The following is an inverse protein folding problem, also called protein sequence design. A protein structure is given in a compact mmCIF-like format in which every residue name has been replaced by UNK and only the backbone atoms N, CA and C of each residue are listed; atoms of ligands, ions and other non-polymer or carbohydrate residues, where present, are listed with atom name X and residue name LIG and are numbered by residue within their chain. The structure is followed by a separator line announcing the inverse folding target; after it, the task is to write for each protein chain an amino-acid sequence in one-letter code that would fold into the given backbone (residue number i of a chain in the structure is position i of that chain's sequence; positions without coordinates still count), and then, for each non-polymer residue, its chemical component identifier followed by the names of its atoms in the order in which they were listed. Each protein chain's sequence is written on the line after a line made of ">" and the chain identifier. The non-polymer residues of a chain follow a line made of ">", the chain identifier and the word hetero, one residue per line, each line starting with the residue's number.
data_IF_771174179765
#
_entry.id   IF_771174179765
#
_cell.length_a   1.000
_cell.length_b   1.000
_cell.length_c   1.000
_cell.angle_alpha   90.00
_cell.angle_beta   90.00
_cell.angle_gamma   90.00
#
_symmetry.space_group_name_H-M   'P 1'
#
loop_
_entity.id
_entity.type
_entity.pdbx_description
1 polymer ?
#
# COMPACT_ATOMS: atom_id res chain seq x y z
N UNK A 1 -5.61 -0.64 -13.57
CA UNK A 1 -5.75 -0.31 -12.07
C UNK A 1 -4.40 -0.29 -11.46
N UNK A 2 -3.81 0.53 -10.23
CA UNK A 2 -2.93 0.51 -9.34
C UNK A 2 -2.27 -0.23 -8.81
N UNK A 3 -3.46 -1.05 -8.23
CA UNK A 3 -3.16 -2.65 -7.64
C UNK A 3 -3.40 -3.80 -8.83
N UNK A 4 -3.56 -4.04 -9.99
CA UNK A 4 -4.11 -5.32 -10.67
C UNK A 4 -5.30 -5.55 -10.92
N UNK A 5 -6.03 -5.12 -9.85
CA UNK A 5 -7.15 -5.92 -9.63
C UNK A 5 -8.27 -5.73 -10.96
N UNK A 6 -9.25 -6.58 -11.56
CA UNK A 6 -9.85 -5.86 -12.38
C UNK A 6 -10.95 -5.04 -11.98
N UNK A 7 -11.92 -4.48 -13.11
CA UNK A 7 -12.92 -3.59 -12.42
C UNK A 7 -13.75 -4.75 -11.83
N UNK A 8 -13.84 -3.71 -10.54
CA UNK A 8 -15.23 -4.20 -9.86
C UNK A 8 -14.44 -4.67 -8.12
N UNK A 9 -13.07 -4.02 -8.00
CA UNK A 9 -12.38 -4.14 -6.96
C UNK A 9 -13.13 -4.93 -5.75
N UNK A 10 -14.05 -6.23 -6.40
CA UNK A 10 -13.96 -7.04 -4.83
C UNK A 10 -15.30 -7.06 -4.06
N UNK A 11 -15.57 -5.76 -4.46
CA UNK A 11 -16.95 -5.37 -4.15
C UNK A 11 -18.29 -5.72 -5.57
N UNK A 12 -17.69 -5.86 -6.57
CA UNK A 12 -18.36 -6.10 -7.50
C UNK A 12 -19.02 -4.71 -8.28
N UNK A 13 -18.15 -3.33 -8.09
CA UNK A 13 -18.04 -2.39 -8.59
C UNK A 13 -17.90 -2.12 -9.49
N UNK A 14 -18.46 -1.30 -10.08
CA UNK A 14 -18.67 -1.26 -12.29
C UNK A 14 -17.60 -0.04 -12.61
N UNK A 15 -17.00 0.98 -12.04
CA UNK A 15 -16.18 1.91 -12.29
C UNK A 15 -15.21 1.10 -13.05
N UNK A 16 -13.80 1.92 -13.91
CA UNK A 16 -12.63 1.80 -13.83
C UNK A 16 -12.39 3.08 -13.53
N UNK A 17 -11.19 2.94 -12.11
CA UNK A 17 -10.40 3.92 -12.17
C UNK A 17 -9.99 4.34 -13.40
N UNK A 18 -9.52 6.00 -13.47
CA UNK A 18 -8.63 6.34 -14.73
C UNK A 18 -7.88 7.46 -13.77
N UNK A 19 -6.94 8.04 -14.58
CA UNK A 19 -5.77 8.97 -14.06
C UNK A 19 -6.27 10.41 -15.63
N UNK A 20 -7.38 9.89 -15.77
CA UNK A 20 -8.21 11.22 -16.77
C UNK A 20 -8.01 12.38 -16.15
N UNK A 21 -8.25 13.70 -16.37
CA UNK A 21 -8.62 14.83 -15.56
C UNK A 21 -10.15 15.00 -15.58
N UNK A 22 -10.40 13.77 -16.43
CA UNK A 22 -12.20 14.21 -16.46
C UNK A 22 -13.18 13.37 -14.94
N UNK A 23 -12.11 12.46 -14.39
CA UNK A 23 -11.96 11.40 -13.61
C UNK A 23 -11.99 12.26 -12.22
N UNK A 24 -10.50 13.56 -12.13
CA UNK A 24 -9.97 13.88 -10.68
C UNK A 24 -9.33 15.02 -11.60
N UNK A 25 -10.17 16.21 -11.06
CA UNK A 25 -9.42 17.86 -11.33
C UNK A 25 -9.76 18.76 -10.16
N UNK A 26 -8.95 19.84 -10.37
CA UNK A 26 -9.20 20.76 -9.64
C UNK A 26 -10.43 21.85 -10.62
N UNK A 27 -11.41 22.40 -9.46
CA UNK A 27 -12.24 23.03 -10.24
C UNK A 27 -13.17 24.08 -8.68
N UNK A 28 -14.03 25.01 -9.72
CA UNK A 28 -14.62 25.80 -8.67
C UNK A 28 -15.93 25.37 -8.03
N UNK A 29 -16.17 24.94 -6.87
CA UNK A 29 -17.87 24.69 -6.30
C UNK A 29 -17.66 25.79 -4.99
N UNK A 30 -19.02 26.24 -4.89
CA UNK A 30 -19.13 27.64 -4.01
C UNK A 30 -18.35 28.67 -3.72
N UNK A 31 -17.65 28.90 -4.69
CA UNK A 31 -16.06 29.99 -4.93
C UNK A 31 -14.73 29.51 -4.07
N UNK A 32 -15.07 27.79 -4.20
CA UNK A 32 -13.72 27.84 -3.57
C UNK A 32 -13.14 26.93 -4.39
N UNK A 33 -11.89 26.70 -4.63
CA UNK A 33 -10.90 26.00 -5.45
C UNK A 33 -10.66 24.65 -5.08
N UNK A 34 -11.56 23.80 -5.20
CA UNK A 34 -11.80 21.93 -4.60
C UNK A 34 -11.33 21.14 -5.85
N UNK A 35 -10.79 19.81 -4.87
CA UNK A 35 -10.50 18.53 -5.71
C UNK A 35 -12.13 18.63 -6.47
N UNK A 36 -12.55 18.16 -7.39
CA UNK A 36 -13.23 17.20 -7.86
C UNK A 36 -12.98 15.72 -7.93
N UNK A 37 -13.70 14.79 -7.55
CA UNK A 37 -13.22 12.93 -7.71
C UNK A 37 -14.67 12.92 -8.53
N UNK A 38 -14.32 12.90 -9.52
CA UNK A 38 -16.00 12.50 -10.44
C UNK A 38 -16.09 11.19 -10.90
N UNK A 39 -17.37 10.63 -10.85
CA UNK A 39 -17.96 9.68 -11.46
C UNK A 39 -19.09 9.68 -13.02
N UNK A 40 -18.33 8.88 -13.57
CA UNK A 40 -19.10 9.73 -15.37
C UNK A 40 -19.84 7.85 -15.78
N UNK A 41 -20.53 8.12 -16.33
CA UNK A 41 -21.24 7.12 -17.15
C UNK A 41 -20.60 7.35 -18.65
N UNK A 42 -19.72 6.64 -19.51
CA UNK A 42 -19.36 6.88 -20.75
C UNK A 42 -19.98 6.20 -21.99
N UNK A 43 -20.62 5.19 -21.17
CA UNK A 43 -21.89 4.93 -22.20
C UNK A 43 -22.40 3.67 -21.61
N UNK A 44 -23.83 3.50 -22.33
CA UNK A 44 -25.03 3.25 -21.21
C UNK A 44 -23.98 1.65 -20.44
N UNK A 45 -24.13 1.76 -19.06
CA UNK A 45 -23.75 0.58 -18.10
C UNK A 45 -22.11 0.29 -18.15
N UNK A 46 -21.35 1.42 -18.54
CA UNK A 46 -19.92 1.78 -18.52
C UNK A 46 -19.58 3.17 -17.58
N UNK A 47 -18.86 2.17 -16.31
CA UNK A 47 -18.50 4.01 -15.11
C UNK A 47 -17.33 3.88 -15.85
N UNK A 48 -16.46 5.15 -15.50
CA UNK A 48 -15.43 5.53 -14.90
C UNK A 48 -15.43 6.29 -13.63
N UNK A 49 -14.43 6.48 -12.78
CA UNK A 49 -14.18 7.45 -11.66
C UNK A 49 -13.30 7.34 -11.42
N UNK A 50 -12.27 7.66 -10.35
CA UNK A 50 -10.82 7.98 -9.97
C UNK A 50 -11.02 7.40 -8.42
N UNK A 51 -9.70 7.25 -7.98
CA UNK A 51 -9.47 6.55 -6.95
C UNK A 51 -8.12 6.96 -6.32
N UNK A 52 -7.58 8.45 -5.40
CA UNK A 52 -6.86 9.22 -5.50
C UNK A 52 -6.12 8.57 -3.69
N UNK A 53 -4.27 8.23 -3.71
CA UNK A 53 -4.11 8.08 -2.81
C UNK A 53 -3.11 9.05 -2.17
N UNK A 54 -2.87 8.82 -1.13
CA UNK A 54 -1.35 9.05 -0.48
C UNK A 54 -0.33 8.15 -0.47
N UNK A 55 -0.79 6.96 -0.71
CA UNK A 55 0.12 6.00 -0.73
C UNK A 55 1.90 5.97 -1.35
N UNK A 56 2.92 5.53 -0.66
CA UNK A 56 4.31 6.18 -1.36
C UNK A 56 4.62 7.61 -1.26
N UNK A 57 3.55 8.62 -0.76
CA UNK A 57 3.92 9.85 -0.92
C UNK A 57 3.81 10.45 0.69
N UNK A 58 2.54 10.26 1.52
CA UNK A 58 2.49 10.24 2.79
C UNK A 58 1.46 9.48 3.46
N UNK A 59 2.46 8.86 4.62
CA UNK A 59 1.08 8.21 5.73
C UNK A 59 1.84 8.99 7.02
N UNK A 60 0.89 8.31 7.78
CA UNK A 60 0.83 8.84 8.93
C UNK A 60 0.33 7.61 10.71
N UNK A 61 1.19 7.86 11.50
CA UNK A 61 0.65 7.18 12.17
C UNK A 61 0.00 8.17 13.89
N UNK A 62 -0.88 7.62 14.19
CA UNK A 62 -1.35 8.61 15.48
C UNK A 62 -1.94 10.09 14.59
N UNK A 63 -2.94 10.49 15.61
CA UNK A 63 -2.79 12.55 15.48
C UNK A 63 -4.21 12.36 14.57
N UNK A 64 -4.58 13.61 14.20
CA UNK A 64 -5.74 13.63 13.60
C UNK A 64 -5.82 14.18 11.84
N UNK A 65 -7.06 13.56 11.50
CA UNK A 65 -7.16 13.74 10.16
C UNK A 65 -8.61 14.63 10.12
N UNK A 66 -8.39 15.58 9.31
CA UNK A 66 -9.81 16.03 8.79
C UNK A 66 -9.76 16.52 7.26
N UNK A 67 -10.69 15.67 6.70
CA UNK A 67 -11.17 15.86 5.11
C UNK A 67 -12.96 17.14 5.05
N UNK A 68 -12.54 17.93 4.47
CA UNK A 68 -13.98 18.92 4.02
C UNK A 68 -14.23 18.65 3.17
N UNK A 69 -15.41 17.88 2.49
CA UNK A 69 -15.79 17.51 1.78
C UNK A 69 -16.96 17.50 1.08
N UNK A 70 -17.78 17.41 0.23
CA UNK A 70 -19.15 17.61 0.19
C UNK A 70 -19.68 16.07 -1.11
N UNK A 71 -20.25 14.71 -0.75
CA UNK A 71 -20.78 13.65 -1.17
C UNK A 71 -21.84 13.42 -2.42
N UNK A 72 -21.59 13.20 -3.30
CA UNK A 72 -22.90 13.15 -4.14
C UNK A 72 -23.74 11.90 -3.56
N UNK A 73 -25.06 12.43 -4.60
CA UNK A 73 -25.75 11.14 -4.08
C UNK A 73 -26.60 10.40 -5.43
N UNK A 74 -27.37 9.29 -5.37
CA UNK A 74 -27.98 9.05 -6.53
C UNK A 74 -27.72 7.64 -6.41
N UNK A 75 -28.35 6.43 -6.02
CA UNK A 75 -28.31 5.35 -6.52
C UNK A 75 -27.45 4.42 -6.83
N UNK A 76 -26.69 3.48 -6.54
CA UNK A 76 -25.28 3.05 -6.81
C UNK A 76 -23.92 3.92 -6.88
N UNK A 77 -23.83 4.92 -6.37
CA UNK A 77 -22.82 5.85 -6.02
C UNK A 77 -22.52 5.60 -4.67
N UNK A 78 -21.03 5.75 -4.25
CA UNK A 78 -20.07 5.62 -3.59
C UNK A 78 -19.01 6.16 -2.74
N UNK A 79 -19.18 7.02 -2.70
CA UNK A 79 -18.21 7.88 -2.13
C UNK A 79 -17.70 7.56 -0.52
N UNK A 80 -16.29 7.53 -0.45
CA UNK A 80 -15.43 7.21 0.40
C UNK A 80 -14.11 8.44 0.68
N UNK A 81 -14.10 8.13 2.00
CA UNK A 81 -12.78 9.00 2.55
C UNK A 81 -12.33 8.28 3.73
N UNK A 82 -11.12 7.30 3.50
CA UNK A 82 -10.36 6.04 3.81
C UNK A 82 -9.11 5.94 4.25
N UNK A 83 -8.26 5.04 5.17
CA UNK A 83 -6.96 5.01 5.31
C UNK A 83 -6.75 3.46 5.18
N UNK A 84 -5.96 3.27 4.42
CA UNK A 84 -5.02 1.64 4.58
C UNK A 84 -3.57 1.50 4.85
N UNK A 85 -3.44 0.56 5.51
CA UNK A 85 -2.18 0.26 6.14
C UNK A 85 -0.90 0.40 5.33
N UNK A 86 -0.09 0.86 5.64
CA UNK A 86 1.12 1.27 4.64
C UNK A 86 1.73 -0.60 4.16
N UNK A 87 1.80 -1.43 5.12
CA UNK A 87 2.50 -2.63 5.11
C UNK A 87 1.46 -3.32 3.93
N UNK A 88 0.07 -2.71 3.80
CA UNK A 88 -0.89 -3.46 2.51
C UNK A 88 0.17 -4.23 1.45
N UNK A 89 1.00 -4.06 1.08
CA UNK A 89 2.33 -4.73 -0.06
C UNK A 89 2.64 -5.94 0.86
N UNK A 90 2.40 -5.92 2.04
CA UNK A 90 3.51 -7.59 2.53
C UNK A 90 2.05 -8.06 3.24
N UNK A 91 1.08 -7.64 3.61
CA UNK A 91 0.43 -8.08 4.47
C UNK A 91 -0.89 -8.17 3.64
N UNK A 92 -2.04 -8.97 3.48
CA UNK A 92 -3.15 -8.92 2.69
C UNK A 92 -4.28 -7.82 3.92
N UNK A 93 -5.23 -7.47 2.92
CA UNK A 93 -5.96 -7.34 3.94
C UNK A 93 -7.37 -8.53 4.29
N UNK A 94 -7.62 -8.37 5.63
CA UNK A 94 -8.17 -6.95 6.46
C UNK A 94 -6.38 -7.03 7.06
N UNK A 95 -5.53 -7.96 7.23
CA UNK A 95 -4.61 -8.05 8.13
C UNK A 95 -3.07 -6.48 8.07
N UNK A 96 -3.68 -5.96 6.76
CA UNK A 96 -3.17 -4.34 6.98
C UNK A 96 -3.52 -3.00 7.94
N UNK A 97 -4.93 -3.69 7.89
CA UNK A 97 -5.93 -2.59 8.37
C UNK A 97 -6.55 -1.59 7.87
N UNK A 98 -7.71 -1.01 8.03
CA UNK A 98 -8.73 0.00 7.04
C UNK A 98 -9.55 0.42 7.98
N UNK A 99 -9.19 1.56 7.94
CA UNK A 99 -10.23 3.00 9.07
C UNK A 99 -10.93 3.76 7.83
N UNK A 100 -11.89 3.38 7.89
CA UNK A 100 -12.97 4.13 7.06
C UNK A 100 -13.56 5.48 7.72
N UNK A 101 -13.21 6.81 7.25
CA UNK A 101 -13.49 8.01 7.94
C UNK A 101 -14.53 8.23 7.68
N UNK A 102 -15.24 8.16 6.65
CA UNK A 102 -16.35 8.09 6.43
C UNK A 102 -17.16 7.45 4.60
N UNK A 103 -17.89 7.05 5.28
CA UNK A 103 -18.79 6.15 3.64
C UNK A 103 -20.61 6.62 3.70
N UNK A 104 -20.69 6.82 2.25
CA UNK A 104 -21.79 7.49 1.98
C UNK A 104 -22.31 6.70 1.00
N UNK A 105 -23.58 5.77 1.06
CA UNK A 105 -24.32 5.64 0.18
C UNK A 105 -25.53 6.22 -0.89
N UNK A 106 -25.12 6.92 -1.59
CA UNK A 106 -26.04 7.55 -2.22
C UNK A 106 -27.45 7.52 -2.28
N UNK A 107 -27.95 6.26 -2.75
CA UNK A 107 -29.08 5.48 -1.94
C UNK A 107 -29.90 6.06 -0.86
N UNK A 108 -28.99 6.09 0.65
CA UNK A 108 -29.16 6.72 1.52
C UNK A 108 -28.49 7.86 2.45
N UNK A 109 -28.56 8.68 1.30
CA UNK A 109 -26.98 9.88 1.74
C UNK A 109 -27.84 10.70 2.98
N UNK A 110 -28.60 10.28 3.88
CA UNK A 110 -28.85 11.00 5.36
C UNK A 110 -28.40 9.82 6.57
N UNK A 111 -26.99 8.80 6.02
CA UNK A 111 -26.67 7.67 6.57
C UNK A 111 -25.24 8.18 6.48
N UNK A 112 -24.01 8.22 7.29
CA UNK A 112 -22.73 8.17 7.16
C UNK A 112 -21.78 7.06 7.93
N UNK A 113 -21.75 6.06 7.38
CA UNK A 113 -20.76 4.89 7.74
C UNK A 113 -19.42 5.33 8.30
N UNK A 114 -19.01 4.66 9.37
CA UNK A 114 -17.45 4.84 9.46
C UNK A 114 -17.28 3.08 10.26
N UNK A 115 -16.03 2.93 9.68
CA UNK A 115 -15.91 1.74 10.00
C UNK A 115 -14.03 0.72 10.53
N UNK A 116 -13.71 0.24 11.12
CA UNK A 116 -12.67 -0.41 11.32
C UNK A 116 -12.13 -2.31 10.56
N UNK A 117 -11.70 -1.89 9.47
CA UNK A 117 -11.34 -3.43 9.29
C UNK A 117 -10.28 -3.71 9.59
N UNK A 118 -9.74 -5.24 10.28
CA UNK A 118 -8.76 -5.75 11.25
C UNK A 118 -8.83 -7.18 10.92
N UNK A 119 -7.52 -8.16 11.45
CA UNK A 119 -7.71 -9.48 12.12
C UNK A 119 -8.35 -9.70 13.19
N UNK A 120 -9.25 -10.73 13.63
CA UNK A 120 -9.57 -10.45 14.80
C UNK A 120 -8.07 -11.99 15.48
N UNK A 121 -8.61 -11.98 16.74
CA UNK A 121 -7.49 -12.99 17.54
C UNK A 121 -7.80 -14.72 17.30
N UNK A 122 -8.63 -15.09 16.26
CA UNK A 122 -8.99 -16.09 15.29
C UNK A 122 -8.61 -16.45 13.93
N UNK A 123 -7.92 -15.04 13.32
CA UNK A 123 -7.28 -14.60 12.31
C UNK A 123 -8.46 -14.61 11.25
N UNK A 124 -9.50 -14.01 11.69
CA UNK A 124 -10.58 -13.11 10.69
C UNK A 124 -11.15 -11.95 10.29
N UNK A 125 -11.87 -12.09 9.47
CA UNK A 125 -12.06 -10.49 9.35
C UNK A 125 -12.52 -10.00 10.21
N UNK A 126 -12.13 -8.80 11.51
CA UNK A 126 -12.57 -8.87 12.22
C UNK A 126 -13.64 -7.13 11.50
N UNK A 127 -14.84 -6.56 12.20
CA UNK A 127 -15.30 -5.36 11.67
C UNK A 127 -16.03 -4.41 12.44
N UNK A 128 -15.72 -3.46 12.59
CA UNK A 128 -16.89 -2.58 13.54
C UNK A 128 -17.19 -1.43 13.38
N UNK A 129 -18.32 -1.32 12.83
CA UNK A 129 -19.44 -0.37 11.97
C UNK A 129 -20.22 0.40 12.66
N UNK A 130 -19.99 1.57 13.03
CA UNK A 130 -21.10 2.28 12.96
C UNK A 130 -21.73 3.08 12.38
N UNK A 131 -23.02 3.52 12.36
CA UNK A 131 -24.05 4.40 11.33
C UNK A 131 -24.23 5.61 12.20
N UNK A 132 -24.06 6.91 11.63
CA UNK A 132 -24.46 7.99 12.04
C UNK A 132 -25.67 8.64 11.40
N UNK A 133 -27.11 8.88 11.72
CA UNK A 133 -27.81 9.31 10.61
C UNK A 133 -28.25 11.04 10.52
N UNK A 134 -27.95 11.84 10.10
CA UNK A 134 -28.28 13.07 9.90
C UNK A 134 -29.90 13.31 9.74
N UNK A 135 -30.57 13.91 11.00
CA UNK A 135 -31.75 14.44 10.51
C UNK A 135 -32.80 14.86 10.17
N UNK A 136 -32.99 14.89 9.13
CA UNK A 136 -33.77 16.04 8.07
C UNK A 136 -32.34 16.63 7.13
N UNK A 137 -31.79 16.01 6.94
CA UNK A 137 -30.36 16.98 5.90
C UNK A 137 -29.67 15.52 5.45
N UNK A 138 -29.37 15.62 4.25
CA UNK A 138 -28.60 14.97 3.34
C UNK A 138 -27.15 15.40 3.94
N UNK A 139 -26.01 14.54 3.80
CA UNK A 139 -24.83 14.64 3.86
C UNK A 139 -24.18 15.08 2.30
N UNK A 140 -24.94 14.86 1.14
CA UNK A 140 -24.61 15.71 -0.32
C UNK A 140 -24.92 17.21 -0.11
N UNK A 141 -25.86 18.11 0.94
CA UNK A 141 -26.42 19.31 0.31
C UNK A 141 -25.40 20.08 1.40
N UNK A 142 -24.12 20.09 1.79
CA UNK A 142 -23.36 20.63 2.21
C UNK A 142 -21.73 20.46 2.19
N UNK A 143 -20.68 20.90 2.68
CA UNK A 143 -20.01 20.35 2.82
C UNK A 143 -19.78 19.86 4.18
N UNK A 144 -19.24 18.82 4.78
CA UNK A 144 -18.67 18.67 6.13
C UNK A 144 -17.40 17.78 6.77
N UNK A 145 -16.81 18.32 7.67
CA UNK A 145 -15.75 17.87 7.85
C UNK A 145 -15.54 16.19 8.46
N UNK A 146 -15.20 15.78 8.04
CA UNK A 146 -15.11 14.36 8.20
C UNK A 146 -13.78 14.16 8.84
N UNK A 147 -13.80 13.63 10.30
CA UNK A 147 -12.19 13.34 11.04
C UNK A 147 -12.19 12.07 11.47
N UNK A 148 -10.93 11.89 12.06
CA UNK A 148 -10.53 10.92 13.10
C UNK A 148 -9.39 11.24 14.28
N UNK A 149 -9.36 11.13 15.30
CA UNK A 149 -8.27 11.90 15.99
C UNK A 149 -7.92 10.23 16.65
N UNK A 150 -7.05 10.29 16.28
CA UNK A 150 -6.06 8.68 16.47
C UNK A 150 -5.45 8.90 17.19
N UNK A 151 -5.35 8.15 18.17
CA UNK A 151 -4.23 7.31 19.62
C UNK A 151 -3.82 5.71 19.30
N UNK A 152 -2.53 5.71 20.04
CA UNK A 152 -2.53 4.78 20.34
C UNK A 152 -3.61 3.42 20.87
N UNK A 153 -4.28 4.79 21.93
CA UNK A 153 -4.92 3.51 22.98
C UNK A 153 -6.79 3.56 22.22
N UNK A 154 -6.96 4.49 20.86
CA UNK A 154 -8.41 4.58 20.73
C UNK A 154 -8.44 5.40 19.34
N UNK A 155 -9.64 5.20 18.40
CA UNK A 155 -9.68 5.89 17.36
C UNK A 155 -11.12 6.60 17.48
N UNK A 156 -11.03 8.10 17.14
CA UNK A 156 -12.54 8.72 17.72
C UNK A 156 -13.10 8.77 16.52
N UNK A 157 -14.10 8.90 15.83
CA UNK A 157 -14.54 9.48 14.44
C UNK A 157 -15.59 10.51 14.90
N UNK A 158 -15.29 11.52 13.99
CA UNK A 158 -16.11 13.23 14.70
C UNK A 158 -16.73 13.46 12.54
N UNK A 159 -17.79 14.15 13.22
CA UNK A 159 -18.45 15.10 12.30
C UNK A 159 -18.26 16.13 12.73
N UNK A 160 -18.12 17.45 11.79
CA UNK A 160 -17.98 18.62 11.96
C UNK A 160 -17.60 19.19 13.41
N UNK A 161 -16.25 18.17 14.12
CA UNK A 161 -15.67 18.54 15.27
C UNK A 161 -16.71 18.19 16.42
N UNK A 162 -17.80 17.59 16.27
CA UNK A 162 -18.43 16.38 17.12
C UNK A 162 -17.89 14.75 17.23
N UNK A 163 -17.29 14.57 18.11
CA UNK A 163 -17.51 12.98 17.97
C UNK A 163 -18.93 12.29 17.55
N UNK A 164 -19.00 11.22 16.68
CA UNK A 164 -20.12 10.35 16.26
C UNK A 164 -19.66 8.98 17.20
N UNK A 165 -19.00 8.39 17.17
CA UNK A 165 -17.74 6.98 17.45
C UNK A 165 -16.89 7.25 18.21
N UNK A 166 -16.67 5.94 18.77
CA UNK A 166 -15.08 5.85 19.56
C UNK A 166 -15.08 4.49 19.61
N UNK A 167 -13.71 3.85 18.97
CA UNK A 167 -13.00 2.69 18.83
C UNK A 167 -12.33 2.67 20.03
N UNK A 168 -12.16 1.62 21.10
CA UNK A 168 -10.86 1.03 21.80
C UNK A 168 -9.84 0.62 20.90
N UNK A 169 -8.74 0.39 20.67
CA UNK A 169 -7.68 -0.49 20.67
C UNK A 169 -7.24 -1.31 21.27
N UNK A 170 -8.06 -2.46 20.77
CA UNK A 170 -7.59 -3.46 21.52
C UNK A 170 -6.56 -4.50 21.46
N UNK A 171 -5.97 -5.78 22.19
CA UNK A 171 -4.29 -6.41 21.94
C UNK A 171 -4.83 -7.26 20.60
N UNK A 172 -6.12 -7.44 19.75
CA UNK A 172 -5.96 -8.23 18.43
C UNK A 172 -6.35 -6.86 17.56
N UNK A 173 -5.92 -5.38 17.68
CA UNK A 173 -5.79 -4.48 16.92
C UNK A 173 -5.13 -4.03 16.46
N UNK A 174 -3.80 -5.00 16.15
CA UNK A 174 -2.47 -4.49 16.08
C UNK A 174 -2.09 -3.68 15.21
N UNK A 175 -2.86 -3.87 13.82
CA UNK A 175 -2.90 -3.33 12.74
C UNK A 175 -3.08 -1.53 12.94
N UNK A 176 -3.67 -0.88 13.72
CA UNK A 176 -4.10 0.41 14.88
C UNK A 176 -2.96 0.87 14.49
N UNK A 177 -1.44 0.71 15.12
CA UNK A 177 -0.50 0.57 16.14
C UNK A 177 0.84 1.31 14.51
N UNK A 178 0.11 1.30 13.40
CA UNK A 178 1.36 1.01 12.61
C UNK A 178 0.52 2.46 11.41
N UNK A 179 1.62 2.76 10.31
CA UNK A 179 1.63 3.87 9.64
C UNK A 179 0.26 3.32 8.68
N UNK A 180 -0.85 4.44 8.58
CA UNK A 180 -1.89 4.57 7.26
C UNK A 180 -1.67 5.69 5.96
N UNK A 181 -2.17 5.86 4.91
CA UNK A 181 -2.03 6.09 4.21
C UNK A 181 -3.67 6.53 3.72
N UNK A 182 -3.95 7.65 3.02
CA UNK A 182 -5.25 8.18 2.89
C UNK A 182 -5.46 7.61 1.44
N UNK A 183 -6.62 7.15 1.32
CA UNK A 183 -7.59 7.13 0.29
C UNK A 183 -8.86 7.67 0.01
N UNK A 184 -9.16 8.17 -1.65
CA UNK A 184 -10.49 8.88 -1.77
C UNK A 184 -10.83 8.18 -2.77
N UNK A 185 -12.45 7.87 -3.15
CA UNK A 185 -12.91 7.70 -4.28
C UNK A 185 -14.31 7.62 -4.28
N UNK A 186 -15.12 7.95 -5.28
CA UNK A 186 -16.48 7.76 -5.78
C UNK A 186 -16.56 5.92 -6.63
N UNK A 187 -16.97 5.38 -6.25
CA UNK A 187 -17.60 3.85 -6.56
C UNK A 187 -18.57 4.03 -7.48
N UNK A 188 -19.22 3.07 -8.21
CA UNK A 188 -20.09 3.19 -8.94
C UNK A 188 -20.64 1.55 -8.91
N UNK A 189 -21.89 1.13 -8.69
CA UNK A 189 -22.51 -0.11 -8.65
C UNK A 189 -22.16 -0.82 -7.80
N UNK A 190 -21.99 -2.39 -7.41
CA UNK A 190 -21.45 -3.03 -5.99
C UNK A 190 -22.68 -3.69 -5.28
N UNK A 191 -22.12 -4.28 -4.38
CA UNK A 191 -23.26 -5.27 -3.80
C UNK A 191 -23.88 -4.53 -2.48
N UNK A 192 -23.21 -3.88 -2.37
CA UNK A 192 -23.85 -2.73 -0.99
C UNK A 192 -24.57 -1.16 -1.58
N UNK A 193 -24.07 -0.52 -2.67
CA UNK A 193 -24.34 0.24 -2.79
C UNK A 193 -25.41 0.25 -3.87
N UNK A 194 -26.00 -1.13 -4.47
CA UNK A 194 -26.57 -1.11 -5.63
C UNK A 194 -26.23 -0.53 -6.57
N UNK A 195 -26.87 -0.67 -8.04
CA UNK A 195 -26.72 -0.42 -9.31
C UNK A 195 -27.03 0.42 -9.41
N UNK A 196 -26.69 2.17 -10.01
CA UNK A 196 -27.28 2.83 -11.11
C UNK A 196 -28.47 2.40 -11.46
N UNK A 197 -29.70 3.30 -11.17
CA UNK A 197 -30.54 3.78 -12.05
C UNK A 197 -30.60 5.01 -12.81
N UNK A 198 -32.09 4.96 -13.49
CA UNK A 198 -32.74 6.20 -14.16
C UNK A 198 -32.54 7.38 -13.16
N UNK A 199 -32.70 7.63 -12.32
CA UNK A 199 -32.17 8.80 -11.66
C UNK A 199 -31.12 9.04 -10.66
N UNK A 200 -29.94 8.22 -10.91
CA UNK A 200 -28.49 8.61 -10.94
C UNK A 200 -28.50 9.62 -11.70
N UNK A 201 -28.11 11.22 -11.55
CA UNK A 201 -27.74 11.56 -12.83
C UNK A 201 -25.84 11.48 -12.51
N UNK A 202 -25.31 11.62 -13.69
CA UNK A 202 -23.73 11.75 -14.10
C UNK A 202 -23.77 12.85 -15.23
N UNK A 203 -22.59 13.02 -14.74
CA UNK A 203 -21.68 13.48 -13.94
C UNK A 203 -22.02 13.32 -12.57
N UNK A 204 -21.41 12.86 -11.50
CA UNK A 204 -21.24 12.95 -10.11
C UNK A 204 -20.59 13.08 -9.39
N UNK A 205 -19.92 14.01 -9.07
CA UNK A 205 -18.58 14.91 -7.99
C UNK A 205 -18.90 14.50 -6.48
N UNK A 206 -17.88 13.85 -5.84
CA UNK A 206 -17.19 14.54 -4.34
C UNK A 206 -16.35 15.35 -4.47
N UNK A 207 -17.01 16.43 -3.48
CA UNK A 207 -15.71 18.08 -4.04
C UNK A 207 -15.14 17.68 -2.69
N UNK A 208 -13.69 17.93 -2.60
CA UNK A 208 -12.98 17.94 -1.30
C UNK A 208 -12.27 19.11 -1.56
N UNK A 209 -12.41 20.13 -0.44
CA UNK A 209 -11.98 21.47 -0.21
C UNK A 209 -10.60 21.73 0.41
N UNK A 210 -10.24 20.50 1.78
CA UNK A 210 -8.89 20.25 2.02
C UNK A 210 -9.03 18.70 2.32
N UNK A 211 -7.76 18.60 2.62
CA UNK A 211 -7.74 17.81 3.86
C UNK A 211 -6.50 18.43 4.53
N UNK A 212 -6.32 17.82 6.13
CA UNK A 212 -5.90 18.76 6.80
C UNK A 212 -4.86 17.38 8.20
N UNK A 213 -4.19 16.96 7.96
CA UNK A 213 -3.36 16.28 8.85
C UNK A 213 -2.47 17.22 10.62
N UNK A 214 -2.91 16.37 11.38
CA UNK A 214 -1.99 17.24 12.41
C UNK A 214 -1.68 16.32 13.70
N UNK A 215 0.03 16.21 14.31
CA UNK A 215 0.66 15.36 14.41
C UNK A 215 -0.20 15.89 16.40
N UNK A 216 -0.28 15.20 16.97
CA UNK A 216 -0.66 14.98 18.62
C UNK A 216 0.71 15.27 19.33
N UNK A 217 0.85 16.16 19.90
CA UNK A 217 2.35 16.12 20.90
C UNK A 217 2.09 15.43 22.28
N UNK A 218 2.96 15.00 22.57
CA UNK A 218 3.10 14.21 23.69
C UNK A 218 2.56 12.62 23.64
N UNK A 219 2.50 12.17 22.76
CA UNK A 219 2.30 10.80 22.49
C UNK A 219 3.17 10.03 22.67
N UNK A 220 3.18 8.99 23.41
CA UNK A 220 4.45 7.94 23.47
C UNK A 220 3.69 7.24 22.47
N UNK A 221 4.86 6.87 21.54
CA UNK A 221 4.30 6.28 20.20
C UNK A 221 4.79 4.73 20.85
N UNK A 222 4.10 3.90 21.29
CA UNK A 222 4.37 2.32 21.24
C UNK A 222 4.89 2.10 20.57
N UNK A 223 6.16 1.38 20.66
CA UNK A 223 7.11 0.78 19.48
C UNK A 223 6.21 -0.58 18.81
N UNK A 224 6.35 0.24 17.10
CA UNK A 224 5.31 -0.77 16.47
C UNK A 224 5.92 -2.00 16.87
N UNK A 225 4.72 -2.88 17.43
CA UNK A 225 4.72 -4.14 16.98
C UNK A 225 5.92 -4.90 16.30
N UNK A 226 6.72 -5.44 16.80
CA UNK A 226 7.71 -6.26 15.60
C UNK A 226 6.89 -6.78 14.42
N UNK A 227 6.62 -6.91 13.38
CA UNK A 227 6.38 -7.87 12.31
C UNK A 227 6.29 -9.10 12.99
N UNK A 228 5.37 -9.85 13.38
CA UNK A 228 5.92 -11.61 13.30
C UNK A 228 5.19 -11.61 12.62
N UNK A 229 5.79 -12.01 11.18
CA UNK A 229 5.41 -12.68 9.64
C UNK A 229 5.45 -14.53 10.25
N UNK A 230 4.22 -14.27 10.72
CA UNK A 230 4.20 -15.71 11.15
C UNK A 230 3.79 -16.31 9.15
N UNK A 231 4.25 -17.17 9.27
CA UNK A 231 4.14 -17.84 7.79
C UNK A 231 2.41 -18.09 7.30
N UNK A 232 2.01 -18.04 8.04
CA UNK A 232 0.23 -17.84 8.03
C UNK A 232 -0.50 -16.88 7.22
N UNK A 233 0.22 -15.55 7.92
CA UNK A 233 -0.04 -14.02 7.27
C UNK A 233 0.53 -13.74 6.20
N UNK A 234 0.95 -14.50 5.36
CA UNK A 234 1.87 -14.11 4.00
C UNK A 234 0.73 -14.97 3.19
N UNK A 235 -0.14 -13.44 2.47
CA UNK A 235 -1.16 -13.59 1.35
C UNK A 235 -0.09 -14.51 0.24
N UNK A 236 -0.88 -14.48 -0.87
CA UNK A 236 -0.70 -15.13 -2.33
C UNK A 236 0.44 -14.61 -3.22
N UNK A 237 1.54 -15.50 -3.18
CA UNK A 237 3.05 -15.12 -4.27
C UNK A 237 2.33 -14.07 -5.12
N UNK A 238 3.26 -12.65 -4.87
CA UNK A 238 3.12 -11.75 -6.24
C UNK A 238 3.13 -12.75 -7.63
N UNK A 239 2.40 -12.37 -8.87
CA UNK A 239 2.78 -13.05 -9.75
C UNK A 239 4.27 -12.26 -10.46
N UNK A 240 5.17 -13.24 -10.76
CA UNK A 240 6.59 -12.69 -11.54
C UNK A 240 6.20 -11.21 -12.36
N UNK A 241 5.65 -11.04 -12.57
CA UNK A 241 5.21 -10.18 -13.55
C UNK A 241 4.90 -8.67 -13.00
N UNK A 242 4.20 -8.28 -11.32
CA UNK A 242 3.95 -7.64 -10.28
C UNK A 242 5.07 -7.48 -9.99
N UNK A 243 5.99 -8.10 -9.54
CA UNK A 243 7.51 -7.91 -9.03
C UNK A 243 8.36 -7.23 -9.72
N UNK A 244 8.09 -7.97 -11.28
CA UNK A 244 8.99 -7.15 -12.30
C UNK A 244 8.46 -5.50 -12.70
N UNK A 245 7.57 -5.53 -12.44
CA UNK A 245 7.08 -4.06 -12.48
C UNK A 245 7.08 -2.87 -12.00
N UNK A 246 7.19 -3.33 -10.73
CA UNK A 246 7.58 -2.31 -9.18
C UNK A 246 9.05 -2.29 -9.55
N UNK A 247 9.95 -3.22 -9.48
CA UNK A 247 11.64 -2.76 -9.59
C UNK A 247 11.84 -2.38 -11.04
N UNK A 248 11.24 -2.38 -11.67
CA UNK A 248 11.83 -1.82 -13.59
C UNK A 248 11.75 -0.31 -13.23
N UNK A 249 10.86 0.19 -12.52
CA UNK A 249 10.60 1.72 -12.24
C UNK A 249 12.04 1.93 -11.18
N UNK A 250 12.41 1.43 -10.58
CA UNK A 250 13.23 1.57 -9.50
C UNK A 250 15.20 1.30 -9.87
N UNK A 251 15.35 0.35 -11.10
CA UNK A 251 16.42 0.14 -11.71
C UNK A 251 16.40 0.50 -13.04
N UNK A 252 16.11 1.67 -13.78
CA UNK A 252 15.88 2.21 -14.94
C UNK A 252 17.61 2.32 -15.52
N UNK A 253 18.51 2.48 -14.67
CA UNK A 253 19.78 2.49 -15.13
C UNK A 253 20.37 0.96 -15.75
N UNK A 254 19.76 -0.15 -15.29
CA UNK A 254 20.24 -1.42 -15.84
C UNK A 254 19.38 -1.74 -17.02
N UNK A 255 18.32 -1.15 -17.53
CA UNK A 255 17.35 -1.43 -18.84
C UNK A 255 16.62 -2.54 -18.25
N UNK A 256 16.23 -3.39 -19.16
CA UNK A 256 15.38 -4.78 -19.07
C UNK A 256 15.32 -5.70 -18.61
N UNK A 257 15.18 -5.96 -17.06
CA UNK A 257 15.78 -7.00 -16.59
C UNK A 257 14.48 -7.88 -15.74
N UNK A 258 14.59 -8.77 -15.48
CA UNK A 258 14.01 -10.00 -14.43
C UNK A 258 13.90 -10.21 -13.47
N UNK A 259 13.36 -10.40 -12.34
CA UNK A 259 13.41 -11.40 -11.16
C UNK A 259 12.96 -12.39 -10.88
N UNK A 260 13.61 -13.60 -10.55
CA UNK A 260 13.78 -14.42 -10.38
C UNK A 260 14.00 -15.33 -8.90
N UNK A 261 12.63 -16.04 -8.47
CA UNK A 261 13.11 -16.56 -7.21
C UNK A 261 13.12 -17.83 -7.48
N UNK A 262 13.81 -19.09 -6.52
CA UNK A 262 13.99 -20.32 -6.62
C UNK A 262 13.76 -21.05 -4.88
N UNK A 263 13.13 -22.31 -4.40
CA UNK A 263 13.59 -22.87 -3.06
C UNK A 263 13.10 -24.11 -3.34
N UNK A 264 13.67 -24.90 -2.91
CA UNK A 264 13.36 -25.99 -2.23
C UNK A 264 12.33 -26.24 -0.97
N UNK A 265 11.17 -27.05 -1.70
CA UNK A 265 10.66 -27.39 -0.26
C UNK A 265 9.40 -26.16 -0.03
N UNK A 266 8.42 -25.54 -1.15
CA UNK A 266 7.85 -24.88 -1.23
C UNK A 266 8.25 -23.60 -2.31
N UNK A 267 7.26 -22.76 -2.69
CA UNK A 267 7.39 -21.69 -3.61
C UNK A 267 7.59 -20.46 -2.87
N UNK A 268 9.08 -19.99 -3.05
CA UNK A 268 9.60 -18.93 -2.50
C UNK A 268 8.82 -17.25 -2.05
N UNK A 269 8.60 -16.84 -0.99
CA UNK A 269 7.62 -16.05 -1.23
C UNK A 269 8.65 -14.66 -1.68
N UNK A 270 7.68 -13.90 -3.08
CA UNK A 270 8.59 -12.83 -3.79
C UNK A 270 7.60 -11.44 -3.07
N UNK A 271 8.03 -10.58 -2.75
CA UNK A 271 7.00 -9.50 -2.62
C UNK A 271 7.24 -7.92 -2.59
N UNK A 272 6.44 -6.78 -3.17
CA UNK A 272 6.98 -5.85 -3.24
C UNK A 272 6.18 -5.22 -1.69
N UNK A 273 7.61 -4.55 -0.76
CA UNK A 273 7.16 -3.69 -0.14
C UNK A 273 7.40 -2.25 -0.61
N UNK A 274 6.40 -1.83 -0.08
CA UNK A 274 5.95 -0.33 0.15
C UNK A 274 6.79 0.77 1.22
N UNK A 275 7.73 -0.51 2.20
CA UNK A 275 8.31 0.21 3.42
C UNK A 275 9.86 0.00 2.40
N UNK A 276 10.66 1.41 2.16
CA UNK A 276 11.46 1.83 1.45
C UNK A 276 12.76 2.52 2.59
N UNK A 277 13.76 2.42 1.39
CA UNK A 277 14.76 3.31 1.97
C UNK A 277 14.42 5.04 1.76
N UNK A 278 14.27 5.36 0.29
CA UNK A 278 14.35 6.20 -0.48
C UNK A 278 12.79 6.85 -0.52
N UNK A 279 11.50 6.40 0.06
CA UNK A 279 10.55 6.27 -0.56
C UNK A 279 9.80 5.68 -2.03
N UNK A 280 10.45 4.96 -2.32
CA UNK A 280 10.07 3.71 -3.79
C UNK A 280 9.42 2.52 -2.93
N UNK A 281 9.51 1.96 -3.88
CA UNK A 281 8.94 0.20 -3.17
C UNK A 281 10.71 -0.76 -2.93
N UNK A 282 10.58 -1.47 -1.94
CA UNK A 282 11.54 -2.51 -1.62
C UNK A 282 11.09 -4.07 -1.73
N UNK A 283 11.99 -4.25 -2.27
CA UNK A 283 11.71 -6.10 -2.50
C UNK A 283 12.02 -7.44 -1.14
N UNK A 284 10.83 -7.63 -0.70
CA UNK A 284 10.59 -8.65 0.01
C UNK A 284 10.75 -9.96 -0.60
N UNK A 285 11.89 -10.50 0.33
CA UNK A 285 12.04 -12.11 0.06
C UNK A 285 11.70 -12.96 1.44
N UNK A 286 10.90 -13.71 1.58
CA UNK A 286 10.94 -15.03 2.45
C UNK A 286 11.47 -16.42 2.33
N UNK A 287 13.18 -16.57 3.28
CA UNK A 287 13.26 -17.87 3.05
C UNK A 287 12.36 -18.58 3.61
N UNK A 288 12.98 -19.83 2.64
CA UNK A 288 11.90 -21.02 2.91
C UNK A 288 12.51 -21.87 4.20
N UNK A 289 12.38 -21.25 5.32
CA UNK A 289 12.79 -22.27 6.19
C UNK A 289 13.81 -23.19 6.55
N UNK A 290 13.95 -24.50 6.44
CA UNK A 290 15.36 -25.69 6.17
C UNK A 290 15.99 -25.59 5.43
N UNK A 291 15.15 -24.95 4.40
CA UNK A 291 15.33 -25.57 2.48
C UNK A 291 16.61 -24.32 2.21
N UNK A 292 16.81 -24.44 0.84
CA UNK A 292 18.12 -23.86 0.07
C UNK A 292 17.05 -22.65 -0.89
N UNK A 293 17.14 -21.55 -1.16
CA UNK A 293 16.22 -20.37 -1.43
C UNK A 293 16.93 -19.69 -1.75
N UNK A 294 16.53 -18.55 -2.68
CA UNK A 294 17.32 -17.20 -3.28
C UNK A 294 16.38 -16.41 -3.86
N UNK A 295 16.66 -15.15 -4.04
CA UNK A 295 15.81 -14.23 -5.53
C UNK A 295 17.03 -13.61 -6.25
N UNK A 296 17.48 -13.35 -7.36
CA UNK A 296 17.74 -12.94 -8.55
C UNK A 296 17.42 -12.04 -9.36
N UNK A 297 18.23 -10.76 -9.65
CA UNK A 297 18.03 -10.05 -10.73
C UNK A 297 18.53 -10.02 -12.32
N UNK A 298 18.35 -10.91 -12.74
CA UNK A 298 18.80 -11.18 -14.30
C UNK A 298 18.39 -10.46 -15.54
N UNK A 299 19.22 -9.75 -16.01
CA UNK A 299 19.52 -8.83 -17.24
C UNK A 299 19.01 -9.69 -18.41
N UNK A 300 17.84 -8.62 -19.37
CA UNK A 300 18.09 -9.33 -19.98
C UNK A 300 18.97 -8.99 -21.03
N UNK A 301 19.66 -8.25 -20.81
CA UNK A 301 21.14 -8.06 -21.79
C UNK A 301 22.47 -7.83 -20.76
N UNK A 302 23.13 -9.21 -21.23
CA UNK A 302 24.17 -9.07 -20.35
C UNK A 302 25.18 -7.59 -20.54
N UNK A 303 25.72 -6.46 -18.94
CA UNK A 303 25.72 -5.40 -19.34
C UNK A 303 27.71 -5.19 -18.73
N UNK A 304 28.29 -4.52 -19.02
CA UNK A 304 29.84 -4.05 -18.77
C UNK A 304 29.65 -3.54 -17.90
N UNK A 305 29.98 -4.08 -16.34
CA UNK A 305 30.34 -3.44 -15.16
C UNK A 305 31.44 -3.41 -14.70
N UNK A 306 32.13 -3.28 -16.07
CA UNK A 306 33.97 -3.26 -15.34
C UNK A 306 34.65 -1.95 -14.83
N UNK A 307 33.47 -1.31 -14.94
CA UNK A 307 34.18 0.83 -14.50
C UNK A 307 33.39 0.98 -13.18
N UNK A 308 32.53 -0.17 -12.41
CA UNK A 308 32.38 0.16 -11.07
C UNK A 308 33.35 -0.94 -10.25
N UNK A 309 33.41 -0.17 -8.80
CA UNK A 309 35.16 -0.54 -8.16
C UNK A 309 33.84 -1.49 -6.44
N UNK A 310 32.30 -1.06 -6.77
CA UNK A 310 31.94 -1.94 -5.53
C UNK A 310 30.18 -1.67 -5.99
N UNK A 311 29.18 -2.92 -5.09
CA UNK A 311 28.43 -3.29 -5.15
C UNK A 311 27.73 -2.67 -3.73
N UNK A 312 26.33 -2.14 -3.75
CA UNK A 312 25.84 -1.22 -2.62
C UNK A 312 24.47 -1.10 -2.67
N UNK A 313 23.65 -2.42 -1.55
CA UNK A 313 22.61 -2.61 -1.54
C UNK A 313 22.31 -2.02 -0.11
N UNK A 314 20.57 -1.99 0.23
CA UNK A 314 20.31 -1.96 1.39
C UNK A 314 19.18 -3.18 1.79
N UNK A 315 19.35 -3.27 3.33
CA UNK A 315 18.00 -4.60 3.75
C UNK A 315 17.52 -4.23 5.44
N UNK A 316 16.30 -4.72 4.96
CA UNK A 316 16.20 -5.06 6.68
C UNK A 316 16.52 -6.35 6.64
N UNK A 317 17.28 -6.36 7.88
CA UNK A 317 17.62 -7.73 8.58
C UNK A 317 17.07 -7.90 9.29
N UNK A 318 16.20 -9.10 9.29
CA UNK A 318 15.76 -9.94 10.49
C UNK A 318 17.00 -10.46 11.95
N UNK A 319 16.14 -10.10 13.11
CA UNK A 319 17.06 -9.95 14.11
C UNK A 319 17.93 -11.49 14.19
N UNK A 320 17.06 -12.75 13.54
CA UNK A 320 17.39 -14.36 13.60
C UNK A 320 18.22 -14.22 12.31
N UNK A 321 18.38 -13.18 11.37
CA UNK A 321 19.28 -13.51 10.61
C UNK A 321 20.93 -13.96 10.60
N UNK A 322 21.05 -14.94 10.10
CA UNK A 322 22.45 -15.27 10.55
C UNK A 322 23.61 -14.70 9.52
N UNK A 323 23.23 -15.64 8.09
CA UNK A 323 23.92 -15.16 7.10
C UNK A 323 23.42 -15.56 5.78
N UNK A 324 23.58 -14.41 4.82
CA UNK A 324 23.50 -14.96 3.27
C UNK A 324 24.53 -15.06 2.24
N UNK A 325 24.05 -15.59 1.40
CA UNK A 325 25.38 -15.78 -0.19
C UNK A 325 25.23 -15.01 -1.28
N UNK A 326 25.66 -13.43 -1.41
CA UNK A 326 25.32 -12.53 -2.52
C UNK A 326 26.08 -12.91 -3.55
N UNK A 327 25.43 -13.59 -4.92
CA UNK A 327 26.29 -14.27 -6.13
C UNK A 327 25.89 -13.05 -6.66
N UNK A 328 26.82 -12.75 -7.59
CA UNK A 328 26.60 -12.20 -9.26
C UNK A 328 27.20 -13.08 -10.36
N UNK A 329 26.69 -13.69 -11.60
CA UNK A 329 26.89 -14.08 -12.43
C UNK A 329 27.33 -13.62 -13.97
N UNK A 330 27.89 -13.55 -14.65
CA UNK A 330 28.16 -13.92 -16.13
C UNK A 330 27.98 -15.08 -17.01
N UNK A 331 27.83 -15.09 -18.26
CA UNK A 331 27.21 -16.50 -18.99
C UNK A 331 28.74 -17.54 -18.75
N UNK A 332 29.44 -17.49 -18.44
CA UNK A 332 31.12 -17.85 -18.34
C UNK A 332 31.25 -18.01 -17.04
N UNK A 333 30.94 -17.33 -15.84
CA UNK A 333 31.92 -17.58 -14.46
C UNK A 333 30.73 -16.85 -13.53
N UNK A 334 30.79 -17.18 -12.36
CA UNK A 334 29.42 -16.58 -11.31
C UNK A 334 30.86 -16.52 -10.27
N UNK A 335 30.65 -15.57 -9.13
CA UNK A 335 31.46 -15.64 -8.04
C UNK A 335 30.57 -15.13 -6.78
N UNK A 336 30.74 -16.14 -5.57
CA UNK A 336 29.79 -15.49 -4.55
C UNK A 336 30.61 -14.78 -3.14
N UNK A 337 29.69 -13.94 -2.62
CA UNK A 337 30.52 -13.44 -0.94
C UNK A 337 29.19 -14.10 0.21
N UNK A 338 29.84 -14.28 1.20
CA UNK A 338 29.12 -14.07 2.33
C UNK A 338 28.59 -13.29 2.88
N UNK A 339 27.51 -12.72 3.63
CA UNK A 339 27.38 -11.37 4.17
C UNK A 339 27.77 -11.14 5.45
N UNK A 340 27.99 -12.09 6.20
CA UNK A 340 29.00 -12.42 7.36
C UNK A 340 30.22 -12.12 7.84
N UNK A 341 30.82 -11.45 6.04
CA UNK A 341 32.34 -11.15 6.01
C UNK A 341 32.44 -9.79 6.18
N UNK A 342 31.16 -9.12 5.92
CA UNK A 342 30.89 -7.42 5.94
C UNK A 342 30.10 -6.89 7.02
N UNK A 343 30.53 -5.50 7.15
CA UNK A 343 30.15 -4.96 8.31
C UNK A 343 28.94 -3.48 7.71
N UNK A 344 27.52 -3.77 7.94
CA UNK A 344 26.69 -3.18 6.92
C UNK A 344 26.48 -1.83 7.87
N UNK A 345 26.23 -0.72 7.38
CA UNK A 345 25.91 0.55 8.23
C UNK A 345 24.47 0.82 8.47
N UNK A 346 24.29 0.81 9.69
CA UNK A 346 23.23 1.18 9.96
C UNK A 346 22.50 2.47 9.36
N UNK A 347 21.06 2.48 8.81
CA UNK A 347 20.52 3.83 8.07
C UNK A 347 18.94 3.82 8.60
N UNK A 348 18.49 4.63 7.71
CA UNK A 348 17.06 5.23 8.08
C UNK A 348 15.86 3.87 8.21
N UNK A 349 15.24 3.96 8.67
CA UNK A 349 13.73 3.01 8.41
C UNK A 349 13.94 1.45 9.29
N UNK A 350 15.31 1.59 9.96
CA UNK A 350 15.74 0.06 10.25
C UNK A 350 16.86 -0.88 8.99
N UNK A 351 16.84 -0.27 7.89
CA UNK A 351 17.52 -0.64 7.19
C UNK A 351 19.34 -0.79 7.27
N UNK A 352 19.98 -1.62 7.10
CA UNK A 352 21.21 -1.74 6.86
C UNK A 352 22.04 -1.16 5.32
N UNK A 353 23.16 -0.75 5.18
CA UNK A 353 23.48 -0.90 3.73
C UNK A 353 24.74 -1.00 3.76
N UNK A 354 25.11 -2.41 3.33
CA UNK A 354 26.34 -3.31 2.66
C UNK A 354 26.79 -2.62 1.31
N UNK A 355 28.37 -2.16 1.59
CA UNK A 355 29.29 -2.10 0.56
C UNK A 355 30.13 -3.25 0.41
N UNK A 356 30.19 -3.63 -0.47
CA UNK A 356 30.69 -4.89 -1.30
C UNK A 356 31.99 -4.76 -2.43
N UNK A 357 32.90 -4.58 -2.06
CA UNK A 357 33.89 -4.42 -3.31
C UNK A 357 33.90 -5.45 -4.40
N UNK A 358 33.81 -5.05 -5.64
CA UNK A 358 33.59 -5.83 -6.86
C UNK A 358 34.70 -6.86 -6.98
N UNK A 359 36.18 -6.14 -6.54
CA UNK A 359 37.16 -7.18 -6.26
C UNK A 359 37.08 -8.48 -5.44
N UNK A 360 35.87 -8.65 -4.75
CA UNK A 360 35.67 -9.58 -3.84
C UNK A 360 34.93 -11.10 -4.54
N UNK A 361 34.48 -10.60 -5.76
CA UNK A 361 33.96 -11.53 -6.91
C UNK A 361 35.01 -11.90 -7.55
N UNK A 362 35.80 -12.54 -7.21
CA UNK A 362 36.88 -13.22 -7.52
C UNK A 362 36.82 -14.90 -9.03
N UNK A 363 37.26 -14.11 -9.86
CA UNK A 363 37.12 -14.74 -11.09
C UNK A 363 35.46 -14.83 -11.98
N UNK A 364 35.21 -13.46 -11.60
CA UNK A 364 34.06 -12.86 -12.14
C UNK A 364 34.45 -12.42 -13.15
N UNK A 365 33.60 -12.34 -14.26
CA UNK A 365 33.66 -11.29 -15.82
C UNK A 365 32.71 -10.50 -15.55
N UNK A 366 33.16 -9.16 -15.26
CA UNK A 366 32.30 -8.01 -15.22
C UNK A 366 32.42 -7.36 -16.16
N UNK A 367 32.52 -7.85 -17.50
CA UNK A 367 32.46 -6.69 -18.49
C UNK A 367 31.22 -7.51 -19.32
N UNK A 368 30.92 -8.82 -18.66
CA UNK A 368 29.28 -9.22 -19.56
C UNK A 368 28.54 -9.87 -18.26
N UNK A 369 28.24 -9.12 -17.03
CA UNK A 369 27.38 -9.55 -16.43
C UNK A 369 26.33 -9.74 -16.55
N UNK A 370 25.51 -10.84 -16.68
CA UNK A 370 24.21 -11.44 -16.80
C UNK A 370 22.97 -11.59 -15.52
N UNK A 371 23.48 -11.65 -14.27
CA UNK A 371 22.97 -11.52 -12.90
C UNK A 371 23.58 -10.58 -12.18
N UNK A 372 23.00 -9.34 -12.32
CA UNK A 372 23.33 -7.71 -11.66
C UNK A 372 23.36 -8.49 -9.85
N UNK A 373 22.66 -8.78 -9.69
CA UNK A 373 22.40 -9.50 -7.81
C UNK A 373 21.28 -10.44 -7.75
N UNK A 374 22.24 -11.73 -7.09
CA UNK A 374 21.38 -12.70 -6.30
C UNK A 374 21.58 -13.05 -5.06
N UNK A 375 20.48 -12.96 -4.20
CA UNK A 375 20.38 -12.87 -2.72
C UNK A 375 20.08 -14.54 -2.64
N UNK A 376 20.95 -15.43 -1.65
CA UNK A 376 20.57 -16.58 -1.30
C UNK A 376 20.53 -17.01 0.26
N UNK A 377 20.21 -17.49 0.71
CA UNK A 377 19.96 -18.52 2.47
C UNK A 377 21.47 -19.08 2.16
N UNK A 378 22.46 -18.66 3.23
CA UNK A 378 23.36 -19.70 3.76
C UNK A 378 22.74 -20.97 4.12
N UNK A 379 23.16 -21.95 3.76
CA UNK A 379 22.68 -23.09 3.99
C UNK A 379 23.87 -23.79 4.87
N UNK A 380 24.29 -24.03 6.15
CA UNK A 380 25.27 -24.96 6.67
C UNK A 380 25.19 -26.31 6.49
#
# INVERSE_FOLDING_TARGET
>A
TAYGLPAGWGNDEKQIYTNSSENASLTIDEGNSVLAITAREVSPGQYTSAKLTTNGQKSMLFGRVDVRAKVPTGNGLWPAIWMLGENRGLVDWPGCGEIDIAEVLGKASSELYTTLHYTDGDNKHGELQNMETSPGALYSDAYHVYSIDWTPEKIVFMLDGTPIYEEMIEDDMKEFLRDFYLVMNVAVGGYWPGDPDVSTLFPSSMYVDYVRVYSKNGLTIPTPPVLDIDEETIGQPLDSNMANAAIKESFTAFGDLSIIAYGSGGEPLLRVSDTALDGTQSLVYAFPGTSWGGAYIQLDTPKDMSSYSTLKFSMIKPSDFYDAEVKLESPSTNATIFLKDYTPIAISNGFVEYTVPLSDFTGLDLTNLSVAFALWNAVD
#
